data_IF_357510110517
#
_entry.id   IF_357510110517
#
_cell.length_a   1.000
_cell.length_b   1.000
_cell.length_c   1.000
_cell.angle_alpha   90.00
_cell.angle_beta   90.00
_cell.angle_gamma   90.00
#
_symmetry.space_group_name_H-M   'P 1'
#
loop_
_entity.id
_entity.type
_entity.pdbx_description
1 polymer ?
#
# COMPACT_ATOMS: atom_id res chain seq x y z
N UNK A 1 26.85 -30.78 -54.31
CA UNK A 1 25.82 -29.23 -53.80
C UNK A 1 25.04 -29.04 -52.75
N UNK A 2 25.59 -30.19 -51.71
CA UNK A 2 24.52 -29.75 -50.22
C UNK A 2 25.18 -28.64 -49.46
N UNK A 3 26.97 -28.35 -49.85
CA UNK A 3 27.39 -27.16 -49.15
C UNK A 3 27.09 -25.64 -49.13
N UNK A 4 26.33 -25.65 -50.68
CA UNK A 4 26.01 -24.21 -51.66
C UNK A 4 24.29 -24.00 -50.46
N UNK A 5 23.84 -25.03 -50.36
CA UNK A 5 22.28 -24.81 -50.17
C UNK A 5 22.31 -24.26 -48.68
N UNK A 6 23.41 -24.83 -48.07
CA UNK A 6 23.36 -24.76 -46.41
C UNK A 6 23.84 -22.89 -45.61
N UNK A 7 24.58 -22.65 -46.83
CA UNK A 7 25.07 -21.21 -46.85
C UNK A 7 24.06 -20.19 -47.19
N UNK A 8 23.25 -20.68 -48.46
CA UNK A 8 22.42 -19.64 -48.77
C UNK A 8 21.31 -19.45 -47.77
N UNK A 9 20.74 -20.59 -46.90
CA UNK A 9 19.46 -20.66 -45.82
C UNK A 9 20.31 -20.06 -44.66
N UNK A 10 21.52 -19.84 -44.34
CA UNK A 10 21.93 -19.24 -43.30
C UNK A 10 22.17 -17.59 -43.38
N UNK A 11 22.96 -17.23 -44.76
CA UNK A 11 22.15 -15.92 -45.03
C UNK A 11 21.08 -15.47 -44.83
N UNK A 12 20.05 -15.94 -45.91
CA UNK A 12 18.78 -15.66 -45.92
C UNK A 12 17.72 -15.29 -44.40
N UNK A 13 18.09 -16.38 -43.21
CA UNK A 13 18.14 -15.85 -41.93
C UNK A 13 18.75 -15.04 -40.68
N UNK A 14 19.88 -14.82 -41.64
CA UNK A 14 21.27 -13.72 -41.14
C UNK A 14 20.45 -12.14 -41.62
N UNK A 15 20.18 -12.18 -43.23
CA UNK A 15 19.50 -11.21 -43.38
C UNK A 15 18.26 -10.69 -42.90
N UNK A 16 17.06 -11.40 -42.77
CA UNK A 16 15.84 -11.51 -42.17
C UNK A 16 15.46 -10.98 -40.29
N UNK A 17 16.64 -11.78 -39.78
CA UNK A 17 16.55 -11.26 -38.42
C UNK A 17 18.02 -9.82 -38.48
N UNK A 18 18.79 -9.47 -39.47
CA UNK A 18 18.71 -7.89 -38.89
C UNK A 18 17.69 -7.25 -39.59
N UNK A 19 17.28 -7.61 -40.46
CA UNK A 19 15.80 -6.44 -40.91
C UNK A 19 15.14 -6.66 -40.05
N UNK A 20 14.33 -7.72 -39.09
CA UNK A 20 14.00 -7.55 -37.86
C UNK A 20 14.14 -6.19 -36.72
N UNK A 21 15.63 -6.52 -36.93
CA UNK A 21 16.35 -6.01 -35.95
C UNK A 21 16.63 -4.41 -36.04
N UNK A 22 16.23 -3.90 -37.44
CA UNK A 22 16.15 -2.52 -37.86
C UNK A 22 15.40 -2.29 -37.46
N UNK A 23 14.39 -2.80 -38.15
CA UNK A 23 12.77 -2.34 -38.24
C UNK A 23 11.98 -2.55 -36.35
N UNK A 24 12.77 -2.96 -35.38
CA UNK A 24 13.10 -2.80 -33.32
C UNK A 24 13.55 -1.82 -33.10
N UNK A 25 14.53 -1.21 -34.10
CA UNK A 25 15.25 -0.06 -33.09
C UNK A 25 15.48 1.14 -33.86
N UNK A 26 14.02 1.66 -34.33
CA UNK A 26 13.92 3.27 -34.88
C UNK A 26 12.58 3.80 -33.95
N UNK A 27 13.30 3.94 -32.80
CA UNK A 27 11.71 4.84 -32.44
C UNK A 27 12.09 6.29 -32.69
N UNK A 28 11.57 6.50 -33.71
CA UNK A 28 11.34 7.70 -34.51
C UNK A 28 10.33 8.85 -33.11
N UNK A 29 11.09 9.47 -32.29
CA UNK A 29 10.76 10.37 -31.20
C UNK A 29 9.64 11.88 -32.08
N UNK A 30 8.40 11.57 -31.52
CA UNK A 30 7.88 12.94 -31.34
C UNK A 30 6.67 13.25 -32.38
N UNK A 31 6.02 11.90 -33.77
CA UNK A 31 4.90 11.87 -33.89
C UNK A 31 3.98 10.87 -34.14
N UNK A 32 4.07 10.02 -33.48
CA UNK A 32 3.65 8.40 -33.49
C UNK A 32 3.13 8.64 -32.30
N UNK A 33 2.92 9.01 -31.47
CA UNK A 33 1.86 9.16 -29.99
C UNK A 33 0.42 10.06 -30.26
N UNK A 34 0.83 10.59 -31.22
CA UNK A 34 -0.61 11.57 -31.90
C UNK A 34 -1.37 10.38 -33.10
N UNK A 35 -0.61 9.17 -33.37
CA UNK A 35 -1.24 8.52 -34.77
C UNK A 35 -1.65 7.26 -34.26
N UNK A 36 -1.30 7.13 -32.99
CA UNK A 36 -1.58 5.71 -32.46
C UNK A 36 -3.23 6.07 -31.74
N UNK A 37 -3.98 7.31 -31.19
CA UNK A 37 -4.98 7.35 -30.70
C UNK A 37 -5.89 7.87 -32.15
N UNK A 38 -5.50 7.85 -33.32
CA UNK A 38 -6.00 7.93 -34.59
C UNK A 38 -6.25 6.89 -35.64
N UNK A 39 -6.90 6.20 -35.11
CA UNK A 39 -7.31 4.80 -35.64
C UNK A 39 -9.07 5.23 -35.83
N UNK A 40 -9.27 5.78 -36.80
CA UNK A 40 -10.65 5.45 -37.27
C UNK A 40 -10.66 4.33 -38.49
N UNK A 41 -11.41 3.80 -38.01
CA UNK A 41 -12.68 2.74 -38.28
C UNK A 41 -12.48 2.09 -39.43
N UNK A 42 -12.50 1.06 -39.44
CA UNK A 42 -13.18 -0.39 -40.30
C UNK A 42 -13.95 -1.30 -39.21
N UNK A 43 -14.89 -0.92 -39.56
CA UNK A 43 -15.87 -2.26 -38.98
C UNK A 43 -15.81 -3.11 -39.35
N UNK A 44 -15.32 -4.28 -38.31
CA UNK A 44 -15.48 -5.89 -38.32
C UNK A 44 -15.31 -6.47 -37.16
N UNK A 45 -16.56 -7.51 -36.75
CA UNK A 45 -17.22 -7.65 -35.61
C UNK A 45 -16.35 -8.42 -34.87
N UNK A 46 -15.85 -8.39 -33.64
CA UNK A 46 -15.43 -9.16 -32.82
C UNK A 46 -15.22 -8.73 -31.46
N UNK A 47 -15.90 -9.45 -30.43
CA UNK A 47 -15.89 -8.92 -29.13
C UNK A 47 -15.48 -8.63 -28.11
N UNK A 48 -13.76 -8.31 -28.64
CA UNK A 48 -12.80 -7.47 -27.85
C UNK A 48 -12.94 -6.13 -27.30
N UNK A 49 -14.10 -5.49 -28.72
CA UNK A 49 -13.56 -3.89 -28.58
C UNK A 49 -14.44 -2.78 -27.84
N UNK A 50 -14.97 -3.54 -26.59
CA UNK A 50 -15.71 -2.70 -26.02
C UNK A 50 -15.17 -2.28 -24.78
N UNK A 51 -13.74 -2.91 -24.43
CA UNK A 51 -13.07 -2.34 -22.70
C UNK A 51 -12.15 -1.15 -23.38
N UNK A 52 -11.63 -1.48 -25.02
CA UNK A 52 -11.03 0.10 -25.17
C UNK A 52 -12.06 1.19 -25.62
N UNK A 53 -13.14 0.85 -25.52
CA UNK A 53 -14.39 2.66 -25.65
C UNK A 53 -14.56 3.00 -24.90
N UNK A 54 -14.14 2.25 -23.28
CA UNK A 54 -14.30 2.75 -21.84
C UNK A 54 -13.47 4.03 -21.51
N UNK A 55 -12.20 3.52 -22.01
CA UNK A 55 -10.63 4.12 -22.32
C UNK A 55 -11.20 5.39 -22.84
N UNK A 56 -11.30 5.79 -24.15
CA UNK A 56 -12.04 6.53 -24.74
C UNK A 56 -13.24 7.41 -24.32
N UNK A 57 -14.15 6.86 -23.51
CA UNK A 57 -15.33 7.97 -22.72
C UNK A 57 -14.65 8.33 -21.85
N UNK A 58 -13.16 7.99 -20.56
CA UNK A 58 -12.94 8.36 -19.85
C UNK A 58 -11.82 9.75 -20.73
N UNK A 59 -11.03 10.08 -21.26
CA UNK A 59 -10.37 10.62 -22.07
C UNK A 59 -11.03 11.67 -22.34
N UNK A 60 -12.01 11.59 -22.96
CA UNK A 60 -13.45 12.97 -23.38
C UNK A 60 -13.77 13.13 -22.12
N UNK A 61 -14.45 12.62 -20.77
CA UNK A 61 -14.67 13.62 -20.11
C UNK A 61 -13.25 14.41 -19.08
N UNK A 62 -12.13 13.50 -19.29
CA UNK A 62 -11.14 13.94 -18.46
C UNK A 62 -10.67 14.83 -19.57
N UNK A 63 -10.61 14.87 -20.69
CA UNK A 63 -9.90 16.41 -21.48
C UNK A 63 -10.46 17.92 -21.02
N UNK A 64 -11.72 17.83 -20.68
CA UNK A 64 -12.65 19.37 -20.05
C UNK A 64 -11.81 19.54 -18.88
N UNK A 65 -11.55 19.03 -18.00
CA UNK A 65 -10.77 18.98 -16.41
C UNK A 65 -8.97 19.04 -16.76
N UNK A 66 -8.23 18.43 -17.78
CA UNK A 66 -6.82 19.11 -18.22
C UNK A 66 -7.07 19.96 -19.25
N UNK A 67 -7.82 20.62 -19.88
CA UNK A 67 -7.85 21.83 -20.29
C UNK A 67 -7.22 23.03 -19.59
N UNK A 68 -7.89 23.13 -17.66
CA UNK A 68 -7.62 23.64 -16.80
C UNK A 68 -6.12 23.73 -16.58
N UNK A 69 -5.60 22.29 -16.71
CA UNK A 69 -4.60 22.15 -16.12
C UNK A 69 -3.12 22.08 -16.69
N UNK A 70 -3.44 21.69 -18.15
CA UNK A 70 -2.96 22.25 -19.11
C UNK A 70 -1.71 23.08 -19.47
N UNK A 71 -2.02 24.35 -18.71
CA UNK A 71 -1.11 25.44 -18.85
C UNK A 71 -0.43 25.28 -17.20
N UNK A 72 -0.39 24.28 -16.61
CA UNK A 72 0.84 24.27 -15.63
C UNK A 72 1.84 23.10 -15.98
N UNK A 73 3.08 23.15 -15.67
CA UNK A 73 4.50 23.04 -15.35
C UNK A 73 3.94 21.66 -15.20
N UNK A 74 4.51 20.46 -15.52
CA UNK A 74 4.55 19.61 -14.85
C UNK A 74 5.35 19.07 -13.59
N UNK A 75 5.07 18.65 -12.47
CA UNK A 75 5.78 18.43 -11.39
C UNK A 75 6.47 17.20 -11.28
N UNK A 76 7.24 17.01 -10.36
CA UNK A 76 8.01 16.30 -10.65
C UNK A 76 7.48 14.56 -10.06
N UNK A 77 6.21 14.88 -8.76
CA UNK A 77 5.69 14.10 -8.56
C UNK A 77 4.31 13.67 -8.43
N UNK A 78 3.67 13.51 -8.83
CA UNK A 78 2.52 12.88 -8.58
C UNK A 78 2.06 11.52 -7.27
N UNK A 79 1.35 11.95 -6.25
CA UNK A 79 0.70 10.96 -5.39
C UNK A 79 -0.74 10.77 -5.40
N UNK A 80 -0.55 9.59 -5.93
CA UNK A 80 -2.07 9.11 -6.28
C UNK A 80 -3.00 8.07 -4.93
N UNK A 81 -4.25 8.74 -4.54
CA UNK A 81 -5.02 7.84 -3.81
C UNK A 81 -6.10 7.43 -4.08
N UNK A 82 -6.49 6.24 -4.27
CA UNK A 82 -7.97 6.25 -4.36
C UNK A 82 -8.65 5.85 -3.59
N UNK A 83 -9.48 6.81 -2.84
CA UNK A 83 -10.56 6.37 -1.63
C UNK A 83 -11.80 5.80 -1.96
N UNK A 84 -12.13 5.03 -0.50
CA UNK A 84 -13.48 4.30 -0.96
C UNK A 84 -14.15 5.36 -0.08
N UNK A 85 -15.21 5.63 -0.24
CA UNK A 85 -16.17 5.70 1.55
C UNK A 85 -16.40 4.75 2.50
N UNK A 86 -15.51 5.35 3.49
CA UNK A 86 -15.99 4.49 4.70
C UNK A 86 -16.94 5.02 5.86
N UNK A 87 -17.33 5.02 6.71
CA UNK A 87 -17.96 5.09 7.81
C UNK A 87 -17.77 6.27 8.82
N UNK A 88 -16.15 5.78 8.98
CA UNK A 88 -14.94 6.59 9.32
C UNK A 88 -14.38 7.37 8.30
N UNK A 89 -14.64 8.59 7.82
CA UNK A 89 -14.02 9.82 6.68
C UNK A 89 -12.38 9.94 7.54
N UNK A 90 -12.45 10.09 8.51
CA UNK A 90 -10.64 10.33 8.55
C UNK A 90 -9.99 9.93 8.18
N UNK A 91 -9.72 8.67 7.29
CA UNK A 91 -8.84 8.02 7.00
C UNK A 91 -8.17 8.78 5.61
N UNK A 92 -8.73 9.27 4.82
CA UNK A 92 -8.20 10.28 3.63
C UNK A 92 -7.78 11.45 4.04
N UNK A 93 -8.76 11.90 5.44
CA UNK A 93 -8.06 13.65 5.38
C UNK A 93 -6.46 12.90 6.93
N UNK A 94 -6.47 12.31 7.08
CA UNK A 94 -5.54 11.52 7.80
C UNK A 94 -3.85 11.66 7.01
N UNK A 95 -4.51 11.16 5.93
CA UNK A 95 -3.36 10.88 4.95
C UNK A 95 -2.97 12.01 4.49
N UNK A 96 -3.86 12.88 3.92
CA UNK A 96 -3.83 14.37 3.35
C UNK A 96 -2.64 15.33 4.39
N UNK A 97 -3.29 15.15 5.46
CA UNK A 97 -2.48 15.82 6.68
C UNK A 97 -1.05 15.58 6.78
N UNK A 98 -0.61 14.41 6.84
CA UNK A 98 0.23 13.94 7.30
C UNK A 98 1.23 13.90 5.78
N UNK A 99 0.60 13.87 4.60
CA UNK A 99 1.38 13.97 3.14
C UNK A 99 2.25 15.51 3.16
N UNK A 100 1.35 16.34 3.62
CA UNK A 100 1.56 17.83 3.72
C UNK A 100 2.08 18.66 4.70
N UNK A 101 2.28 17.76 5.95
CA UNK A 101 3.20 18.27 7.20
C UNK A 101 4.52 17.64 6.89
N UNK A 102 4.55 16.15 6.42
CA UNK A 102 5.69 15.60 6.09
C UNK A 102 6.79 16.36 4.43
N UNK A 103 5.89 17.16 4.30
CA UNK A 103 6.75 17.85 3.19
C UNK A 103 7.31 19.03 3.48
N UNK A 104 8.39 19.33 3.04
CA UNK A 104 8.48 20.94 3.24
C UNK A 104 7.70 22.00 2.41
N UNK A 105 7.82 23.37 2.70
CA UNK A 105 7.33 23.94 1.53
C UNK A 105 7.92 24.40 -0.18
N UNK A 106 9.97 23.89 0.16
CA UNK A 106 10.22 23.34 -0.91
C UNK A 106 10.05 21.95 -1.83
N UNK A 107 9.83 20.80 -1.14
CA UNK A 107 9.07 19.86 -1.05
C UNK A 107 8.28 20.03 -2.12
N UNK A 108 6.90 20.85 -1.14
CA UNK A 108 5.72 20.72 -2.10
C UNK A 108 5.55 21.34 -3.10
N UNK A 109 6.63 22.69 -3.76
CA UNK A 109 6.55 22.95 -5.01
C UNK A 109 6.87 22.04 -6.25
N UNK A 110 7.28 20.69 -5.99
CA UNK A 110 7.31 19.33 -6.75
C UNK A 110 6.62 18.80 -6.79
N UNK A 111 5.01 18.67 -5.73
CA UNK A 111 4.24 17.97 -5.51
C UNK A 111 3.10 18.05 -6.01
N UNK A 112 2.85 17.16 -6.36
CA UNK A 112 1.17 17.18 -6.97
C UNK A 112 0.30 15.88 -6.16
N UNK A 113 -0.69 16.23 -5.20
CA UNK A 113 -1.67 14.80 -4.89
C UNK A 113 -2.56 15.08 -5.40
N UNK A 114 -3.33 13.23 -6.20
CA UNK A 114 -4.33 13.19 -6.63
C UNK A 114 -5.08 12.31 -6.04
N UNK A 115 -6.74 12.85 -5.44
CA UNK A 115 -7.54 11.74 -4.77
C UNK A 115 -8.62 11.82 -5.93
N UNK A 116 -8.63 10.39 -6.31
CA UNK A 116 -9.77 9.82 -6.29
C UNK A 116 -10.87 9.34 -5.53
N UNK A 117 -11.93 10.08 -5.39
CA UNK A 117 -12.88 10.25 -4.66
C UNK A 117 -14.08 8.94 -5.05
N UNK A 118 -13.64 7.43 -4.77
CA UNK A 118 -14.80 6.65 -5.69
C UNK A 118 -15.91 6.02 -4.94
N UNK A 119 -16.85 7.30 -4.58
CA UNK A 119 -18.31 7.31 -4.22
C UNK A 119 -19.27 6.79 -5.41
N UNK A 120 -19.94 5.88 -4.94
CA UNK A 120 -21.59 5.65 -5.53
C UNK A 120 -22.47 6.27 -4.86
N UNK A 121 -22.32 7.17 -4.04
CA UNK A 121 -23.88 8.36 -3.52
C UNK A 121 -23.02 9.48 -3.64
N UNK A 122 -23.72 10.47 -4.16
CA UNK A 122 -23.41 12.12 -4.27
C UNK A 122 -23.31 12.70 -3.58
N UNK A 123 -24.36 12.66 -2.48
CA UNK A 123 -24.27 13.27 -1.21
C UNK A 123 -23.28 13.05 -0.42
N UNK A 124 -22.60 11.72 -0.18
CA UNK A 124 -20.88 11.34 0.20
C UNK A 124 -20.26 12.14 -0.22
N UNK A 125 -20.30 11.97 -1.58
CA UNK A 125 -19.23 12.27 -2.46
C UNK A 125 -18.97 14.21 -1.80
N UNK A 126 -20.30 15.00 -1.89
CA UNK A 126 -20.27 16.64 -1.66
C UNK A 126 -20.10 16.76 -0.47
N UNK A 127 -20.31 16.20 0.46
CA UNK A 127 -19.73 15.82 2.14
C UNK A 127 -18.20 16.00 2.03
N UNK A 128 -17.69 14.89 1.58
CA UNK A 128 -16.15 14.66 1.85
C UNK A 128 -15.65 15.74 1.27
N UNK A 129 -16.23 16.17 -0.33
CA UNK A 129 -15.87 17.48 -0.86
C UNK A 129 -15.93 18.48 -0.26
N UNK A 130 -16.44 18.80 0.90
CA UNK A 130 -16.74 20.13 1.44
C UNK A 130 -15.71 20.23 2.79
N UNK A 131 -15.56 18.85 3.46
CA UNK A 131 -14.69 19.05 3.76
C UNK A 131 -13.20 18.90 3.79
N UNK A 132 -12.68 17.71 2.84
CA UNK A 132 -11.63 18.57 1.98
C UNK A 132 -11.59 19.72 1.84
N UNK A 133 -12.24 20.78 0.98
CA UNK A 133 -12.15 21.84 0.54
C UNK A 133 -11.97 23.19 1.74
N UNK A 134 -13.15 22.77 2.85
CA UNK A 134 -12.24 23.74 4.71
C UNK A 134 -10.96 23.63 4.74
N UNK A 135 -10.58 22.19 4.57
CA UNK A 135 -9.18 22.04 5.39
C UNK A 135 -8.20 22.22 4.58
N UNK A 136 -8.21 21.97 3.50
CA UNK A 136 -6.74 21.91 2.31
C UNK A 136 -7.12 23.02 1.32
N UNK A 137 -8.10 24.33 1.70
CA UNK A 137 -8.40 25.08 0.26
C UNK A 137 -7.20 25.70 -0.06
N UNK A 138 -5.92 25.99 0.69
CA UNK A 138 -4.35 26.80 -0.05
C UNK A 138 -3.76 25.60 -0.73
N UNK A 139 -3.94 24.32 -0.43
CA UNK A 139 -3.47 23.14 -1.72
C UNK A 139 -4.83 22.99 -2.86
N UNK A 140 -5.57 23.57 -2.35
CA UNK A 140 -6.49 23.25 -4.05
C UNK A 140 -6.35 24.65 -4.91
N UNK A 141 -6.40 25.52 -3.98
CA UNK A 141 -6.50 26.89 -5.15
C UNK A 141 -5.07 27.23 -5.65
N UNK A 142 -3.82 26.30 -5.09
CA UNK A 142 -2.39 26.20 -5.57
C UNK A 142 -2.22 25.06 -6.66
N UNK A 143 -3.80 24.38 -6.97
CA UNK A 143 -4.17 22.94 -7.63
C UNK A 143 -2.39 22.04 -7.45
N UNK A 144 -1.96 22.02 -6.08
CA UNK A 144 -1.02 21.00 -5.40
C UNK A 144 -2.08 19.75 -4.73
N UNK A 145 -3.70 20.16 -4.40
CA UNK A 145 -4.21 19.42 -4.54
C UNK A 145 -5.65 18.61 -5.45
N UNK A 146 -5.15 17.58 -6.23
CA UNK A 146 -6.81 17.59 -7.44
C UNK A 146 -7.36 16.64 -6.81
N UNK A 147 -9.10 17.09 -6.68
CA UNK A 147 -9.74 15.87 -6.68
C UNK A 147 -10.69 15.55 -8.31
N UNK A 148 -10.66 14.07 -8.05
CA UNK A 148 -10.96 13.30 -9.27
C UNK A 148 -12.21 12.49 -8.93
N UNK A 149 -13.16 12.49 -9.50
CA UNK A 149 -14.40 11.45 -9.48
C UNK A 149 -14.88 10.89 -11.02
N UNK A 150 -14.94 9.33 -10.91
CA UNK A 150 -15.59 8.83 -12.05
C UNK A 150 -17.31 8.90 -11.91
N UNK A 151 -17.65 9.33 -13.53
CA UNK A 151 -18.94 9.36 -13.47
C UNK A 151 -19.19 7.54 -13.53
N UNK A 152 -20.92 7.69 -12.71
CA UNK A 152 -21.27 5.91 -12.51
C UNK A 152 -21.18 5.36 -13.41
N UNK A 153 -21.78 6.28 -14.75
CA UNK A 153 -21.34 5.12 -16.27
C UNK A 153 -20.47 5.12 -16.90
N UNK A 154 -19.43 5.58 -16.57
CA UNK A 154 -17.77 5.21 -16.72
C UNK A 154 -17.27 3.44 -16.78
N UNK A 155 -17.98 2.87 -15.50
CA UNK A 155 -18.37 1.35 -15.30
C UNK A 155 -18.89 0.99 -15.34
N UNK A 156 -20.11 1.34 -16.50
CA UNK A 156 -20.84 0.26 -16.85
C UNK A 156 -20.41 -0.79 -18.14
N UNK A 157 -20.31 -1.90 -18.07
CA UNK A 157 -20.03 -3.03 -18.63
C UNK A 157 -21.36 -3.21 -19.04
N UNK A 158 -22.00 -4.10 -20.34
CA UNK A 158 -22.56 -4.59 -20.48
C UNK A 158 -23.33 -6.01 -19.85
N UNK A 159 -22.44 -6.75 -19.04
CA UNK A 159 -21.70 -7.29 -18.50
C UNK A 159 -22.72 -7.85 -17.16
N UNK A 160 -22.90 -6.42 -16.72
CA UNK A 160 -23.22 -5.89 -15.61
C UNK A 160 -24.57 -6.45 -15.36
N UNK A 161 -25.33 -7.17 -16.00
CA UNK A 161 -26.65 -7.76 -16.26
C UNK A 161 -26.83 -8.47 -15.47
N UNK A 162 -25.67 -9.68 -15.38
CA UNK A 162 -25.49 -11.12 -15.00
C UNK A 162 -25.51 -10.65 -13.09
N UNK A 163 -26.46 -10.95 -12.15
CA UNK A 163 -26.20 -10.58 -10.95
C UNK A 163 -25.62 -12.22 -10.42
N UNK A 164 -24.18 -12.32 -10.08
CA UNK A 164 -23.29 -13.21 -9.73
C UNK A 164 -22.33 -12.60 -8.45
N UNK A 165 -23.35 -13.04 -7.43
CA UNK A 165 -22.28 -11.87 -5.94
C UNK A 165 -21.51 -13.05 -5.78
N UNK A 166 -20.18 -12.99 -6.44
CA UNK A 166 -19.12 -13.57 -6.24
C UNK A 166 -17.93 -12.74 -5.54
N UNK A 167 -16.66 -12.86 -5.09
CA UNK A 167 -16.39 -12.71 -3.73
C UNK A 167 -15.31 -11.41 -4.74
N UNK A 168 -14.98 -11.63 -6.21
CA UNK A 168 -14.52 -10.87 -7.17
C UNK A 168 -15.18 -9.05 -7.56
N UNK A 169 -15.88 -9.22 -6.83
CA UNK A 169 -16.68 -8.21 -7.45
C UNK A 169 -16.25 -6.58 -7.15
N UNK A 170 -15.60 -7.22 -5.46
CA UNK A 170 -14.91 -5.81 -4.77
C UNK A 170 -13.73 -5.44 -5.03
N UNK A 171 -12.75 -5.97 -5.76
CA UNK A 171 -11.65 -6.07 -6.17
C UNK A 171 -11.98 -5.41 -7.71
N UNK A 172 -13.06 -6.03 -8.58
CA UNK A 172 -13.10 -5.68 -9.43
C UNK A 172 -13.20 -4.56 -9.72
N UNK A 173 -13.75 -3.78 -9.00
CA UNK A 173 -14.52 -2.12 -8.71
C UNK A 173 -12.82 -1.42 -8.34
N UNK A 174 -12.68 -1.58 -7.64
CA UNK A 174 -11.04 -1.37 -6.92
C UNK A 174 -9.91 -1.38 -8.20
N UNK A 175 -9.52 -1.97 -9.05
CA UNK A 175 -9.10 -2.29 -9.86
C UNK A 175 -9.26 -1.04 -11.06
N UNK A 176 -10.44 -1.01 -11.89
CA UNK A 176 -11.27 0.04 -12.13
C UNK A 176 -10.68 1.21 -11.79
N UNK A 177 -10.85 1.75 -10.47
CA UNK A 177 -10.72 3.22 -9.87
C UNK A 177 -8.91 3.44 -10.24
N UNK A 178 -8.22 2.37 -9.67
CA UNK A 178 -6.77 2.32 -9.79
C UNK A 178 -6.37 2.57 -11.61
N UNK A 179 -7.37 1.93 -11.58
CA UNK A 179 -6.90 2.08 -13.38
C UNK A 179 -7.44 3.79 -14.40
N UNK A 180 -8.35 4.56 -13.73
CA UNK A 180 -8.49 5.47 -13.74
C UNK A 180 -7.58 6.75 -13.29
N UNK A 181 -7.20 6.30 -12.21
CA UNK A 181 -6.74 7.18 -11.23
C UNK A 181 -5.04 7.46 -12.32
N UNK A 182 -4.78 6.52 -12.72
CA UNK A 182 -3.52 6.08 -13.30
C UNK A 182 -3.41 6.99 -14.86
N UNK A 183 -4.25 6.56 -15.46
CA UNK A 183 -5.05 7.14 -16.86
C UNK A 183 -4.65 9.08 -16.11
N UNK A 184 -5.25 9.36 -15.49
CA UNK A 184 -5.44 10.95 -15.59
C UNK A 184 -3.92 11.44 -14.86
N UNK A 185 -3.48 10.58 -14.02
CA UNK A 185 -2.07 11.34 -13.26
C UNK A 185 -0.90 10.67 -14.41
N UNK A 186 -1.30 9.86 -15.65
CA UNK A 186 -0.11 10.10 -16.41
C UNK A 186 0.69 11.56 -17.27
N UNK A 187 -0.11 12.28 -17.08
CA UNK A 187 0.23 13.36 -18.03
C UNK A 187 0.94 14.66 -16.78
N UNK A 188 0.64 14.31 -15.62
CA UNK A 188 1.17 15.36 -14.36
C UNK A 188 1.98 15.39 -13.86
N UNK A 189 2.99 14.04 -13.81
CA UNK A 189 4.79 14.76 -13.59
C UNK A 189 5.16 13.68 -14.09
N UNK A 190 6.10 14.04 -13.39
CA UNK A 190 7.54 12.78 -14.13
C UNK A 190 7.55 11.11 -13.53
N UNK A 191 7.25 11.13 -12.10
CA UNK A 191 6.76 10.14 -11.17
C UNK A 191 5.08 10.11 -10.78
N UNK A 192 5.01 8.63 -10.35
CA UNK A 192 3.61 9.03 -9.47
C UNK A 192 3.76 7.98 -8.68
N UNK A 193 3.59 8.00 -7.45
CA UNK A 193 3.90 7.46 -6.27
C UNK A 193 2.17 6.80 -5.63
N UNK A 194 2.41 5.78 -5.50
CA UNK A 194 0.85 5.14 -5.43
C UNK A 194 0.57 4.88 -3.84
N UNK A 195 -0.60 5.52 -3.55
CA UNK A 195 -0.87 5.21 -2.09
C UNK A 195 -2.30 4.68 -1.45
N UNK A 196 -2.65 4.56 -0.45
CA UNK A 196 -3.78 4.40 0.20
C UNK A 196 -3.99 5.29 0.87
N UNK A 197 -5.78 5.23 1.54
CA UNK A 197 -5.85 5.89 2.51
C UNK A 197 -5.86 5.38 3.73
N UNK A 198 -5.29 6.37 5.32
CA UNK A 198 -5.17 6.08 6.08
C UNK A 198 -3.66 5.33 6.54
N UNK A 199 -2.47 6.45 5.65
CA UNK A 199 -1.07 6.21 5.79
C UNK A 199 -0.85 7.48 6.47
N UNK A 200 0.21 7.31 7.25
CA UNK A 200 1.63 8.05 7.15
C UNK A 200 2.67 8.04 6.50
N UNK A 201 3.27 9.26 6.62
CA UNK A 201 4.49 9.64 5.24
C UNK A 201 5.37 9.88 6.70
N UNK A 202 6.75 9.43 6.34
CA UNK A 202 7.99 9.83 7.18
C UNK A 202 8.54 11.10 6.13
N UNK A 203 8.83 12.41 7.35
CA UNK A 203 9.49 13.51 7.23
C UNK A 203 10.19 13.35 6.11
N UNK A 204 10.35 14.63 5.42
CA UNK A 204 11.18 14.41 3.79
C UNK A 204 10.99 13.50 2.90
N UNK A 205 9.91 12.77 3.02
CA UNK A 205 9.51 11.44 2.19
C UNK A 205 9.93 12.19 0.77
N UNK A 206 9.93 13.08 -0.13
CA UNK A 206 9.81 13.13 -1.14
C UNK A 206 11.35 12.84 -1.66
N UNK A 207 12.67 14.07 -0.59
CA UNK A 207 13.91 13.94 -0.84
C UNK A 207 14.25 12.33 -0.72
N UNK A 208 14.07 11.62 0.27
CA UNK A 208 14.59 10.65 0.00
C UNK A 208 13.83 10.05 -1.09
N UNK A 209 12.67 9.90 -1.63
CA UNK A 209 12.47 9.11 -3.20
C UNK A 209 13.30 9.82 -4.57
N UNK A 210 13.70 11.41 -3.86
CA UNK A 210 14.83 11.60 -5.04
C UNK A 210 16.14 11.21 -4.64
N UNK A 211 16.62 11.07 -4.21
CA UNK A 211 18.11 10.34 -3.96
C UNK A 211 17.88 9.08 -4.08
N UNK A 212 16.49 8.06 -3.89
CA UNK A 212 16.60 6.65 -4.49
C UNK A 212 16.66 6.67 -6.18
N UNK A 213 15.68 7.93 -6.48
CA UNK A 213 15.50 7.48 -7.85
C UNK A 213 17.16 8.30 -9.01
N UNK A 214 17.63 9.27 -8.23
CA UNK A 214 18.61 9.50 -8.50
C UNK A 214 19.97 7.80 -8.51
N UNK A 215 19.84 7.43 -7.48
CA UNK A 215 21.38 6.37 -7.19
C UNK A 215 20.57 5.21 -8.38
N UNK A 216 19.15 5.34 -9.01
CA UNK A 216 18.86 4.55 -9.95
C UNK A 216 19.11 4.56 -11.65
N UNK A 217 19.83 5.76 -11.67
CA UNK A 217 19.65 6.06 -13.04
C UNK A 217 20.19 5.50 -13.86
N UNK A 218 21.23 4.92 -13.56
CA UNK A 218 22.21 3.65 -14.30
C UNK A 218 20.90 2.53 -14.27
N UNK A 219 20.11 1.93 -13.65
CA UNK A 219 19.69 0.66 -13.83
C UNK A 219 18.20 1.03 -14.06
N UNK A 220 17.79 -0.27 -14.95
CA UNK A 220 16.44 0.09 -15.82
C UNK A 220 15.30 -0.07 -14.47
N UNK A 221 15.00 0.29 -14.12
CA UNK A 221 13.56 0.29 -13.39
C UNK A 221 11.80 0.37 -13.73
N UNK A 222 10.93 -0.40 -13.49
CA UNK A 222 9.91 -0.27 -13.43
C UNK A 222 8.74 -0.07 -12.60
N UNK A 223 9.69 -0.28 -11.17
CA UNK A 223 8.66 -0.34 -10.32
C UNK A 223 9.97 0.01 -8.67
N UNK A 224 9.59 1.04 -8.20
CA UNK A 224 10.60 0.82 -6.55
C UNK A 224 9.39 1.01 -5.63
N UNK A 225 9.86 0.17 -4.53
CA UNK A 225 8.77 -0.19 -3.64
C UNK A 225 9.13 0.72 -2.02
N UNK A 226 8.91 1.87 -1.66
CA UNK A 226 9.32 2.28 -0.49
C UNK A 226 8.30 2.38 1.07
N UNK A 227 7.25 0.73 0.71
CA UNK A 227 7.14 -0.23 2.03
C UNK A 227 6.67 -1.53 1.56
N UNK A 228 7.25 -2.40 2.15
CA UNK A 228 6.89 -4.13 2.19
C UNK A 228 4.91 -3.84 2.40
N UNK A 229 4.64 -3.23 2.44
CA UNK A 229 3.33 -3.51 2.46
C UNK A 229 2.32 -3.18 1.45
N UNK A 230 1.43 -4.74 0.73
CA UNK A 230 0.66 -4.62 -0.63
C UNK A 230 1.00 -3.83 -1.37
N UNK A 231 0.40 -2.38 -1.87
CA UNK A 231 0.49 -1.69 -3.10
C UNK A 231 0.73 -0.68 -2.41
N UNK A 232 1.14 -0.60 -1.55
CA UNK A 232 1.87 1.11 -0.33
C UNK A 232 3.00 1.84 -1.07
N UNK A 233 2.98 2.61 -1.25
CA UNK A 233 4.43 3.33 -1.75
C UNK A 233 5.05 3.11 -2.67
N UNK A 234 4.15 2.46 -4.02
CA UNK A 234 4.97 1.64 -5.03
C UNK A 234 5.13 3.24 -6.17
N UNK A 235 6.35 3.57 -6.47
CA UNK A 235 6.62 4.14 -7.35
C UNK A 235 6.40 4.16 -9.00
N UNK A 236 6.75 4.21 -9.84
CA UNK A 236 6.36 4.26 -11.21
C UNK A 236 7.16 5.43 -12.20
N UNK A 237 7.04 5.33 -13.00
CA UNK A 237 7.62 6.34 -14.31
C UNK A 237 6.24 6.52 -14.39
N UNK A 238 5.58 7.71 -14.71
CA UNK A 238 4.26 8.51 -15.36
C UNK A 238 3.96 7.55 -16.90
N UNK A 239 4.81 7.55 -17.38
CA UNK A 239 5.44 7.07 -18.99
C UNK A 239 5.10 5.77 -19.11
N UNK A 240 4.39 4.99 -17.87
CA UNK A 240 4.26 3.62 -17.84
C UNK A 240 3.33 3.48 -17.61
N UNK A 241 2.60 4.57 -17.02
CA UNK A 241 1.36 4.53 -16.02
C UNK A 241 -0.38 4.24 -17.18
N UNK A 242 -0.03 4.60 -18.25
CA UNK A 242 -1.00 4.07 -19.59
C UNK A 242 -0.79 2.34 -19.60
N UNK A 243 -0.06 2.51 -19.82
CA UNK A 243 0.28 0.47 -20.19
C UNK A 243 -0.11 -0.09 -18.97
N UNK A 244 0.23 0.15 -17.78
CA UNK A 244 -0.24 -0.42 -16.61
C UNK A 244 -1.69 -0.20 -15.96
N UNK A 245 -2.61 1.17 -16.70
CA UNK A 245 -4.06 0.93 -16.23
C UNK A 245 -4.48 0.27 -17.55
N UNK A 246 -4.17 0.04 -18.77
CA UNK A 246 -4.60 -1.59 -19.59
C UNK A 246 -4.78 -2.14 -19.14
N UNK A 247 -3.48 -2.66 -18.57
CA UNK A 247 -2.94 -3.89 -18.08
C UNK A 247 -4.23 -4.04 -16.83
N UNK A 248 -4.20 -3.01 -15.77
CA UNK A 248 -5.62 -3.44 -14.95
C UNK A 248 -6.50 -3.72 -15.30
N UNK A 249 -7.09 -2.90 -16.62
CA UNK A 249 -8.65 -3.06 -17.34
C UNK A 249 -8.74 -4.20 -17.80
N UNK A 250 -7.54 -5.06 -18.12
CA UNK A 250 -7.77 -6.11 -18.87
C UNK A 250 -7.65 -7.63 -18.16
N UNK A 251 -7.11 -7.15 -16.87
CA UNK A 251 -7.09 -8.39 -15.72
C UNK A 251 -8.07 -8.13 -14.02
N UNK A 252 -9.28 -6.82 -14.49
CA UNK A 252 -9.58 -6.54 -13.19
C UNK A 252 -10.55 -7.51 -12.53
N UNK A 253 -11.23 -8.59 -13.29
CA UNK A 253 -12.43 -9.54 -12.44
C UNK A 253 -11.09 -10.72 -12.70
N UNK A 254 -9.80 -11.14 -12.21
CA UNK A 254 -9.37 -11.86 -12.16
C UNK A 254 -8.24 -11.97 -11.09
N UNK A 255 -7.89 -10.89 -10.42
CA UNK A 255 -6.84 -10.65 -9.51
C UNK A 255 -7.13 -9.04 -8.87
N UNK A 256 -7.12 -9.48 -7.01
CA UNK A 256 -6.62 -8.01 -6.85
C UNK A 256 -5.39 -7.39 -7.11
N UNK A 257 -5.35 -6.07 -7.07
CA UNK A 257 -4.07 -4.94 -7.22
C UNK A 257 -2.97 -5.38 -6.94
N UNK A 258 -3.02 -5.19 -5.79
CA UNK A 258 -1.53 -6.64 -5.22
C UNK A 258 -0.77 -7.47 -5.86
N UNK A 259 -1.70 -8.00 -6.57
CA UNK A 259 -0.99 -9.33 -6.94
C UNK A 259 -0.47 -8.75 -8.69
N UNK A 260 -1.78 -7.90 -9.22
CA UNK A 260 -1.64 -7.59 -10.58
C UNK A 260 -0.36 -6.60 -10.62
N UNK A 261 -0.07 -5.67 -9.56
CA UNK A 261 1.52 -4.94 -10.00
C UNK A 261 2.45 -5.85 -10.12
N UNK A 262 2.73 -7.01 -9.41
CA UNK A 262 4.17 -7.47 -9.36
C UNK A 262 3.86 -8.40 -10.89
N UNK A 263 2.84 -8.87 -11.43
CA UNK A 263 2.80 -9.19 -12.51
C UNK A 263 3.34 -8.46 -13.36
N UNK A 264 2.47 -6.97 -13.77
CA UNK A 264 2.74 -6.22 -14.26
C UNK A 264 4.43 -5.46 -14.33
N UNK A 265 5.07 -5.72 -13.07
CA UNK A 265 6.60 -5.46 -13.38
C UNK A 265 7.19 -6.57 -13.94
N UNK A 266 7.27 -7.74 -13.53
CA UNK A 266 7.46 -8.84 -14.18
C UNK A 266 7.70 -9.31 -15.44
N UNK A 267 6.64 -8.66 -16.41
CA UNK A 267 6.26 -8.41 -18.04
C UNK A 267 6.49 -7.26 -18.35
N UNK A 268 7.38 -6.47 -17.31
CA UNK A 268 8.65 -5.36 -18.10
C UNK A 268 9.88 -5.70 -17.43
N UNK A 269 9.92 -7.30 -17.91
CA UNK A 269 11.44 -7.58 -17.18
C UNK A 269 11.96 -7.58 -15.77
N UNK A 270 11.78 -6.32 -14.94
CA UNK A 270 11.84 -6.45 -13.86
C UNK A 270 11.37 -7.56 -12.49
N UNK A 271 12.02 -8.85 -12.73
CA UNK A 271 11.56 -10.25 -11.92
C UNK A 271 11.67 -10.05 -10.56
N UNK A 272 12.71 -9.09 -9.76
CA UNK A 272 12.53 -8.78 -8.52
C UNK A 272 12.16 -7.53 -8.46
N UNK A 273 11.41 -7.82 -6.46
CA UNK A 273 11.05 -6.28 -6.37
C UNK A 273 12.17 -5.62 -5.63
N UNK A 274 12.42 -4.22 -5.69
CA UNK A 274 13.19 -3.28 -5.58
C UNK A 274 12.82 -2.80 -4.48
N UNK A 275 13.41 -3.21 -3.13
CA UNK A 275 12.78 -2.65 -1.91
C UNK A 275 13.37 -1.62 -1.71
N UNK A 276 13.10 0.01 -1.25
CA UNK A 276 13.89 0.73 -0.89
C UNK A 276 13.76 0.71 0.43
N UNK A 277 14.83 1.13 1.20
CA UNK A 277 15.30 1.66 2.95
C UNK A 277 15.65 3.10 2.71
N UNK A 278 15.10 3.46 4.19
CA UNK A 278 14.33 3.57 4.67
C UNK A 278 13.00 3.29 4.52
N UNK A 279 11.83 2.44 4.61
CA UNK A 279 10.17 2.55 4.39
C UNK A 279 10.28 4.02 4.74
N UNK A 280 9.30 4.50 3.93
CA UNK A 280 8.31 6.11 4.10
C UNK A 280 7.40 6.16 4.00
N UNK A 281 6.36 4.63 3.85
CA UNK A 281 4.93 4.82 4.47
C UNK A 281 4.62 4.01 5.42
N UNK A 282 3.89 4.22 6.26
CA UNK A 282 3.06 3.36 6.91
C UNK A 282 1.35 3.26 7.19
N UNK A 283 0.66 2.11 6.99
CA UNK A 283 -0.79 2.24 7.59
C UNK A 283 -0.43 3.08 9.26
N UNK A 284 -1.60 3.61 9.07
CA UNK A 284 -2.03 4.04 9.95
C UNK A 284 -3.65 3.27 10.52
N UNK A 285 -3.14 1.85 11.13
CA UNK A 285 -4.20 0.74 11.63
C UNK A 285 -4.71 1.56 12.93
N UNK A 286 -5.88 2.42 13.12
CA UNK A 286 -6.23 2.21 14.30
C UNK A 286 -6.94 0.95 14.46
N UNK A 287 -7.17 0.33 15.38
CA UNK A 287 -7.38 -0.93 15.69
C UNK A 287 -8.74 -0.42 16.53
N UNK A 288 -9.61 0.83 16.10
CA UNK A 288 -10.84 0.90 16.48
C UNK A 288 -11.43 -0.93 16.60
N UNK A 289 -11.43 -1.42 17.10
CA UNK A 289 -12.32 -3.00 17.02
C UNK A 289 -13.64 -2.28 16.50
N UNK A 290 -14.24 -2.84 15.61
CA UNK A 290 -15.20 -2.52 14.67
C UNK A 290 -16.60 -2.89 15.86
N UNK A 291 -16.41 -2.21 16.82
CA UNK A 291 -17.65 -2.08 17.50
C UNK A 291 -18.33 -0.80 17.71
N UNK A 292 -17.50 0.15 17.33
CA UNK A 292 -18.66 1.52 16.29
C UNK A 292 -19.50 1.24 15.45
N UNK A 293 -19.89 0.35 14.63
CA UNK A 293 -21.16 0.37 14.24
C UNK A 293 -22.44 0.46 15.24
N UNK A 294 -22.68 1.58 15.74
CA UNK A 294 -23.95 1.68 15.87
C UNK A 294 -24.99 0.81 16.34
N UNK A 295 -24.92 0.01 16.81
CA UNK A 295 -26.12 -0.54 17.99
C UNK A 295 -25.85 -0.43 19.53
N UNK A 296 -26.58 0.40 19.94
CA UNK A 296 -26.13 -0.52 21.31
C UNK A 296 -26.43 -2.09 22.03
N UNK A 297 -25.49 -2.84 21.88
CA UNK A 297 -24.63 -4.27 21.89
C UNK A 297 -24.62 -3.90 23.75
N UNK A 298 -25.19 -4.60 24.43
CA UNK A 298 -24.77 -4.83 25.55
C UNK A 298 -23.20 -4.91 26.08
N UNK A 299 -23.02 -4.30 26.39
CA UNK A 299 -21.42 -3.70 27.32
C UNK A 299 -20.70 -5.60 27.58
N UNK A 300 -20.03 -5.92 26.57
CA UNK A 300 -19.39 -7.08 26.26
C UNK A 300 -18.88 -7.07 27.55
N UNK A 301 -18.84 -7.86 28.59
CA UNK A 301 -18.38 -8.12 29.78
C UNK A 301 -16.74 -8.53 29.85
N UNK A 302 -16.12 -7.22 29.88
CA UNK A 302 -14.63 -7.66 29.60
C UNK A 302 -14.22 -8.56 30.09
N UNK A 303 -13.78 -9.68 29.54
CA UNK A 303 -13.26 -10.98 30.17
C UNK A 303 -11.77 -10.54 31.39
N UNK A 304 -12.31 -10.66 32.42
CA UNK A 304 -10.96 -10.27 33.41
C UNK A 304 -9.78 -11.43 32.83
N UNK A 305 -10.06 -11.95 32.17
CA UNK A 305 -8.33 -13.06 31.84
C UNK A 305 -7.78 -12.52 30.80
N UNK A 306 -8.89 -12.53 29.77
CA UNK A 306 -8.83 -11.83 28.49
C UNK A 306 -7.51 -10.78 28.44
N UNK A 307 -6.78 -10.80 27.04
CA UNK A 307 -5.92 -9.69 26.75
C UNK A 307 -6.66 -8.21 26.12
N UNK A 308 -6.15 -7.23 26.66
CA UNK A 308 -6.72 -5.73 26.85
C UNK A 308 -6.21 -5.31 24.89
N UNK A 309 -5.45 -5.95 24.44
CA UNK A 309 -4.68 -5.32 23.19
C UNK A 309 -5.36 -3.86 22.80
N UNK A 310 -4.37 -3.13 24.01
CA UNK A 310 -4.69 -1.48 23.75
C UNK A 310 -4.62 -1.53 22.19
N UNK A 311 -4.96 -0.15 21.37
CA UNK A 311 -4.78 0.20 20.47
C UNK A 311 -3.24 0.97 19.98
N UNK A 312 -3.25 0.30 18.52
CA UNK A 312 -1.58 0.09 18.30
C UNK A 312 -1.69 0.43 16.90
N UNK A 313 -0.14 1.49 15.95
CA UNK A 313 -0.23 0.90 14.97
C UNK A 313 0.89 -0.21 15.00
N UNK A 314 1.31 -1.15 14.18
CA UNK A 314 2.08 -2.29 13.83
C UNK A 314 3.09 -2.19 12.82
N UNK A 315 4.18 -2.16 12.76
CA UNK A 315 5.23 -2.03 12.19
C UNK A 315 6.35 -2.90 12.31
N UNK A 316 6.55 -3.24 10.72
CA UNK A 316 7.68 -4.45 10.47
C UNK A 316 8.38 -4.10 9.07
N UNK A 317 9.83 -4.68 9.26
CA UNK A 317 10.81 -5.07 7.66
C UNK A 317 10.55 -5.90 7.26
N UNK A 318 9.46 -7.11 7.67
CA UNK A 318 9.51 -8.25 7.10
C UNK A 318 8.64 -8.60 6.31
N UNK A 319 8.85 -9.13 5.07
CA UNK A 319 8.19 -9.16 3.70
C UNK A 319 6.95 -9.85 4.05
N UNK A 320 5.82 -9.12 3.73
CA UNK A 320 4.31 -10.11 3.67
C UNK A 320 4.09 -10.91 2.48
N UNK A 321 3.76 -12.24 3.47
CA UNK A 321 3.56 -13.57 2.33
C UNK A 321 1.93 -13.37 2.20
N UNK A 322 1.24 -13.36 1.11
CA UNK A 322 -0.17 -13.34 0.78
C UNK A 322 -0.84 -12.50 1.46
N UNK A 323 -2.03 -12.63 1.80
CA UNK A 323 -2.91 -12.35 2.46
C UNK A 323 -2.77 -11.93 3.99
N UNK A 324 -1.09 -12.39 5.19
CA UNK A 324 -1.70 -12.10 5.95
C UNK A 324 -0.39 -11.14 6.53
N UNK A 325 -1.16 -10.00 7.01
CA UNK A 325 -0.61 -8.88 7.24
C UNK A 325 -0.45 -8.90 8.22
N UNK A 326 1.03 -8.07 9.13
CA UNK A 326 1.29 -8.23 10.17
C UNK A 326 0.74 -7.80 11.33
N UNK A 327 -0.48 -6.78 11.06
CA UNK A 327 -1.43 -6.65 12.06
C UNK A 327 -2.40 -7.66 12.94
N UNK A 328 -2.35 -8.53 11.92
CA UNK A 328 -3.03 -9.89 12.26
C UNK A 328 -2.64 -10.41 13.16
N UNK A 329 -1.38 -10.45 13.62
CA UNK A 329 -1.02 -11.07 14.50
C UNK A 329 -1.51 -10.13 15.96
N UNK A 330 -1.95 -9.48 15.84
CA UNK A 330 -2.25 -7.95 17.21
C UNK A 330 -3.82 -7.92 17.24
N UNK A 331 -4.27 -8.91 16.28
CA UNK A 331 -5.77 -8.92 16.71
C UNK A 331 -6.42 -9.92 17.55
N UNK A 332 -7.49 -9.87 18.31
CA UNK A 332 -8.02 -10.85 19.14
C UNK A 332 -8.82 -11.81 18.49
N UNK A 333 -8.51 -12.22 16.87
CA UNK A 333 -9.46 -13.23 16.68
C UNK A 333 -8.24 -14.18 16.32
N UNK A 334 -8.54 -15.49 15.45
CA UNK A 334 -7.70 -16.44 14.83
C UNK A 334 -7.00 -15.79 13.18
N UNK A 335 -6.65 -14.34 13.22
CA UNK A 335 -6.32 -14.07 11.54
C UNK A 335 -4.35 -14.35 12.81
N UNK A 336 -3.34 -14.16 11.86
CA UNK A 336 -1.52 -14.26 12.02
C UNK A 336 -0.74 -13.66 10.51
N UNK A 337 -0.02 -13.37 11.18
CA UNK A 337 0.94 -12.52 10.13
C UNK A 337 1.72 -13.59 9.57
N UNK A 338 2.30 -13.72 7.78
CA UNK A 338 3.25 -15.10 7.66
C UNK A 338 4.42 -13.89 6.88
N UNK A 339 5.04 -14.19 6.87
CA UNK A 339 6.57 -13.94 6.53
C UNK A 339 7.40 -14.97 5.45
N UNK A 340 8.26 -14.40 4.88
CA UNK A 340 9.24 -15.58 4.24
C UNK A 340 10.64 -15.24 4.70
N UNK A 341 11.55 -16.11 5.05
CA UNK A 341 12.85 -16.03 5.37
C UNK A 341 13.24 -14.68 6.17
N UNK A 342 13.30 -15.00 7.26
CA UNK A 342 13.59 -13.96 8.22
C UNK A 342 14.94 -13.58 8.34
N UNK A 343 15.96 -12.75 8.53
CA UNK A 343 17.11 -12.52 9.07
C UNK A 343 17.51 -11.66 10.01
N UNK A 344 18.48 -11.90 10.66
CA UNK A 344 19.01 -11.45 12.02
C UNK A 344 18.43 -9.80 12.21
N UNK A 345 17.98 -9.36 12.77
CA UNK A 345 17.62 -7.85 13.15
C UNK A 345 16.30 -7.21 12.46
N UNK A 346 15.57 -8.71 11.67
CA UNK A 346 14.13 -8.07 11.60
C UNK A 346 13.05 -8.24 12.59
N UNK A 347 12.30 -7.63 12.58
CA UNK A 347 11.37 -7.35 13.95
C UNK A 347 9.82 -6.82 13.49
N UNK A 348 8.97 -7.07 14.39
CA UNK A 348 7.56 -6.35 14.41
C UNK A 348 7.52 -5.77 15.25
N UNK A 349 7.14 -4.35 15.34
CA UNK A 349 6.73 -3.49 16.68
C UNK A 349 5.47 -3.32 16.62
N UNK A 350 4.60 -3.12 17.64
CA UNK A 350 3.71 -2.62 18.46
C UNK A 350 4.01 -1.46 18.85
N UNK A 351 3.33 -0.43 18.23
CA UNK A 351 3.38 0.85 18.63
C UNK A 351 2.06 1.35 19.22
N UNK A 352 2.00 1.33 20.56
CA UNK A 352 0.66 1.86 21.60
C UNK A 352 0.46 3.04 20.86
N UNK A 353 -0.87 3.37 20.92
CA UNK A 353 -1.14 4.97 20.83
C UNK A 353 -1.26 5.90 22.21
N UNK A 354 -0.98 5.42 22.95
CA UNK A 354 -1.09 5.99 24.31
C UNK A 354 0.10 4.97 24.81
N UNK A 355 0.43 5.64 25.71
CA UNK A 355 1.34 4.89 26.57
C UNK A 355 0.76 3.88 27.68
N UNK A 356 0.77 2.64 27.73
CA UNK A 356 0.25 1.54 28.57
C UNK A 356 0.72 1.09 29.92
N UNK A 357 0.48 0.71 30.57
CA UNK A 357 1.22 0.26 32.16
C UNK A 357 0.40 -1.60 31.94
N UNK A 358 1.43 -2.00 30.98
CA UNK A 358 1.47 -3.31 30.88
C UNK A 358 1.84 -4.28 32.07
N UNK A 359 0.48 -5.35 32.50
CA UNK A 359 1.22 -6.55 33.19
C UNK A 359 1.53 -7.83 32.88
N UNK A 360 1.52 -8.34 31.44
CA UNK A 360 1.77 -9.18 30.98
C UNK A 360 2.09 -8.86 29.45
N UNK A 361 3.02 -9.65 28.92
CA UNK A 361 2.57 -9.69 26.89
C UNK A 361 3.17 -11.45 27.00
N UNK A 362 2.35 -11.94 25.74
CA UNK A 362 2.31 -13.37 24.69
C UNK A 362 2.45 -13.24 23.94
N UNK A 363 3.83 -13.38 23.07
CA UNK A 363 3.73 -13.50 22.13
C UNK A 363 3.89 -15.13 21.77
N UNK A 364 3.13 -15.75 20.58
CA UNK A 364 2.95 -17.10 19.99
C UNK A 364 3.42 -16.78 18.44
N UNK A 365 3.78 -18.09 18.25
CA UNK A 365 4.73 -17.66 16.81
C UNK A 365 4.45 -19.47 16.37
N UNK A 366 4.44 -19.58 15.11
CA UNK A 366 4.46 -21.23 14.23
C UNK A 366 2.68 -21.43 14.43
N UNK A 367 2.39 -22.59 13.57
CA UNK A 367 0.91 -23.38 13.54
C UNK A 367 0.86 -23.75 15.02
N UNK A 368 -0.77 -23.74 14.91
CA UNK A 368 -1.09 -24.24 16.54
C UNK A 368 -0.91 -25.87 16.15
N UNK A 369 -0.67 -26.78 15.25
CA UNK A 369 -1.35 -28.33 15.70
C UNK A 369 0.40 -28.51 15.70
N UNK A 370 1.29 -27.88 14.52
CA UNK A 370 2.38 -28.79 14.57
C UNK A 370 3.62 -28.21 15.09
N UNK A 371 3.69 -26.86 15.48
CA UNK A 371 4.37 -25.77 15.72
C UNK A 371 5.56 -25.20 14.66
N UNK A 372 4.79 -25.87 13.39
CA UNK A 372 5.78 -25.56 12.32
C UNK A 372 5.71 -23.84 11.82
N UNK A 373 7.16 -23.03 11.36
CA UNK A 373 7.02 -22.31 11.15
C UNK A 373 7.30 -21.54 12.55
N UNK A 374 7.63 -21.88 13.82
CA UNK A 374 7.78 -21.37 14.76
C UNK A 374 8.85 -20.33 14.56
N UNK A 375 9.63 -18.87 15.52
CA UNK A 375 10.59 -18.48 15.32
C UNK A 375 11.55 -19.32 16.19
N UNK A 376 12.60 -19.86 15.66
CA UNK A 376 13.69 -20.47 16.86
C UNK A 376 14.61 -20.17 17.23
N UNK A 377 14.91 -18.39 17.43
CA UNK A 377 15.66 -17.89 17.82
C UNK A 377 15.32 -16.36 17.87
N UNK A 378 14.38 -16.02 18.71
CA UNK A 378 14.07 -14.26 19.06
C UNK A 378 14.01 -13.70 20.28
N UNK A 379 13.73 -12.43 20.60
CA UNK A 379 13.40 -12.10 21.75
C UNK A 379 12.38 -10.45 21.52
N UNK A 380 11.63 -10.89 22.76
CA UNK A 380 10.50 -9.43 22.85
C UNK A 380 11.13 -8.59 23.72
N UNK A 381 11.22 -7.39 23.43
CA UNK A 381 11.74 -5.93 24.26
C UNK A 381 10.47 -4.46 24.65
N UNK A 382 10.52 -4.59 25.47
CA UNK A 382 9.92 -3.19 25.79
C UNK A 382 10.05 -1.98 25.62
N UNK A 383 9.37 -1.02 24.89
CA UNK A 383 9.85 0.42 23.97
C UNK A 383 9.77 1.27 24.62
N UNK A 384 10.05 2.16 25.22
CA UNK A 384 9.55 3.62 25.90
C UNK A 384 10.26 4.68 25.21
N UNK A 385 9.73 5.91 25.30
CA UNK A 385 10.05 7.53 24.79
C UNK A 385 10.04 7.59 23.24
N UNK A 386 9.00 7.49 23.43
CA UNK A 386 8.60 7.89 21.90
C UNK A 386 8.48 8.81 20.79
N UNK A 387 9.40 8.70 19.75
CA UNK A 387 9.72 10.19 19.15
C UNK A 387 9.03 9.65 17.63
N UNK A 388 9.05 10.96 16.88
CA UNK A 388 8.69 11.69 15.45
C UNK A 388 7.17 11.20 14.95
N UNK A 389 7.37 11.20 13.98
CA UNK A 389 6.26 11.04 13.22
C UNK A 389 6.29 10.21 11.50
N UNK A 390 6.15 8.64 11.41
CA UNK A 390 5.20 7.75 12.73
C UNK A 390 5.83 7.77 13.85
N UNK A 391 5.54 7.38 14.83
CA UNK A 391 6.23 7.43 16.11
C UNK A 391 6.70 6.22 16.44
N UNK A 392 8.18 6.08 16.81
CA UNK A 392 9.01 4.79 17.19
C UNK A 392 9.50 5.19 18.35
N UNK A 393 9.96 3.86 19.13
CA UNK A 393 10.44 4.26 20.42
C UNK A 393 12.16 4.06 20.16
N UNK A 394 12.72 4.86 21.13
CA UNK A 394 14.08 5.04 21.34
C UNK A 394 15.03 4.20 21.91
N UNK A 395 14.28 3.97 23.23
CA UNK A 395 14.96 3.09 24.03
C UNK A 395 14.27 1.76 24.36
N UNK A 396 14.82 0.51 24.81
CA UNK A 396 14.60 -0.71 24.41
C UNK A 396 14.85 -1.50 25.32
N UNK A 397 14.10 -1.98 26.45
CA UNK A 397 14.53 -3.27 27.29
C UNK A 397 14.40 -4.46 26.80
N UNK A 398 15.01 -5.11 27.07
CA UNK A 398 14.44 -7.10 27.22
C UNK A 398 13.59 -7.03 27.89
N UNK A 399 12.28 -7.93 27.61
CA UNK A 399 11.37 -8.35 28.35
C UNK A 399 11.93 -10.08 28.95
N UNK A 400 12.12 -10.77 27.43
CA UNK A 400 12.75 -12.12 27.14
C UNK A 400 12.98 -12.67 26.36
N UNK A 401 13.44 -13.95 25.99
CA UNK A 401 13.83 -14.35 24.93
C UNK A 401 12.51 -15.72 24.54
N UNK A 402 12.36 -15.86 23.57
CA UNK A 402 11.68 -16.91 22.90
C UNK A 402 12.18 -18.10 23.49
N UNK A 403 11.28 -19.13 23.97
CA UNK A 403 11.27 -20.74 24.02
C UNK A 403 10.31 -21.48 23.64
N UNK A 404 10.44 -22.28 22.69
CA UNK A 404 9.48 -22.82 21.86
C UNK A 404 9.15 -21.93 20.57
N UNK A 405 9.41 -21.04 20.41
CA UNK A 405 8.79 -20.16 19.28
C UNK A 405 7.73 -19.09 20.70
N UNK A 406 7.59 -18.96 21.48
CA UNK A 406 6.64 -18.30 22.20
C UNK A 406 7.23 -17.57 23.80
N UNK A 407 6.80 -16.35 23.94
CA UNK A 407 7.19 -15.73 25.01
C UNK A 407 5.70 -15.47 26.04
N UNK A 408 5.40 -15.98 27.06
CA UNK A 408 4.51 -15.82 28.10
C UNK A 408 5.05 -14.99 29.07
N UNK A 409 5.20 -13.81 29.60
CA UNK A 409 6.27 -13.21 30.72
C UNK A 409 5.21 -12.01 31.27
N UNK A 410 5.14 -12.03 32.78
CA UNK A 410 4.64 -11.27 33.37
C UNK A 410 5.81 -10.03 33.83
N UNK A 411 5.30 -8.66 33.81
CA UNK A 411 6.15 -8.03 33.66
C UNK A 411 5.93 -7.48 35.18
N UNK A 412 6.91 -7.15 35.65
CA UNK A 412 7.54 -6.22 37.13
C UNK A 412 6.90 -4.83 36.90
N UNK A 413 6.35 -4.63 38.06
CA UNK A 413 5.80 -2.71 37.58
C UNK A 413 6.73 -1.93 37.10
N UNK A 414 8.02 -1.79 37.65
CA UNK A 414 8.88 -1.36 37.10
C UNK A 414 9.33 -0.96 35.84
N UNK A 415 8.85 -2.49 35.17
CA UNK A 415 9.30 -2.20 33.77
C UNK A 415 7.98 -2.01 32.76
N UNK A 416 6.80 -2.54 33.81
CA UNK A 416 5.38 -2.45 32.74
C UNK A 416 4.85 -1.24 32.54
N UNK A 417 5.50 -0.17 33.31
CA UNK A 417 5.05 0.95 33.67
C UNK A 417 5.44 2.42 32.36
N UNK A 418 4.56 3.20 31.60
CA UNK A 418 4.55 3.81 30.62
C UNK A 418 5.03 2.88 29.05
N UNK A 419 4.54 1.84 28.94
CA UNK A 419 5.21 1.21 27.96
C UNK A 419 4.25 1.65 26.89
N UNK A 420 5.51 2.17 25.46
CA UNK A 420 4.88 2.88 24.33
C UNK A 420 4.79 1.60 23.62
N UNK A 421 6.24 0.94 23.11
CA UNK A 421 5.55 0.06 21.99
C UNK A 421 6.38 -1.51 22.36
N UNK A 422 5.98 -2.39 21.89
CA UNK A 422 6.24 -4.02 21.83
C UNK A 422 7.03 -4.52 21.03
N UNK A 423 8.34 -4.91 20.83
CA UNK A 423 8.69 -5.95 19.95
C UNK A 423 9.49 -6.87 19.82
N UNK A 424 9.09 -7.22 18.74
CA UNK A 424 9.50 -9.46 18.92
C UNK A 424 10.69 -9.07 17.45
N UNK A 425 12.03 -8.92 17.84
CA UNK A 425 13.19 -9.03 17.35
C UNK A 425 13.92 -10.68 17.02
N UNK A 426 14.14 -10.96 15.60
CA UNK A 426 14.72 -11.92 15.13
C UNK A 426 16.27 -12.40 15.30
N UNK A 427 16.52 -13.34 16.31
CA UNK A 427 17.96 -13.63 16.67
C UNK A 427 18.71 -14.29 16.04
N UNK A 428 18.23 -15.02 15.03
CA UNK A 428 18.86 -15.92 13.79
C UNK A 428 18.46 -15.80 12.63
N UNK A 429 18.89 -16.11 11.35
CA UNK A 429 18.45 -16.06 10.45
C UNK A 429 17.92 -17.41 10.27
N UNK A 430 16.44 -17.27 9.50
CA UNK A 430 15.48 -18.52 9.41
C UNK A 430 14.69 -18.79 8.59
N UNK A 431 15.46 -19.65 7.29
CA UNK A 431 14.75 -19.67 6.22
C UNK A 431 13.41 -20.82 6.22
N UNK A 432 12.02 -20.52 5.44
CA UNK A 432 11.01 -20.96 5.15
C UNK A 432 9.97 -21.43 5.69
N UNK A 433 10.26 -19.74 6.55
CA UNK A 433 8.79 -18.84 6.59
C UNK A 433 8.74 -19.15 8.58
N UNK A 434 7.77 -17.70 8.84
CA UNK A 434 7.89 -17.53 10.26
C UNK A 434 6.57 -17.19 9.88
N UNK A 435 5.73 -17.21 10.93
CA UNK A 435 3.86 -17.26 11.40
C UNK A 435 4.63 -16.86 12.88
N UNK A 436 3.85 -15.57 12.86
CA UNK A 436 3.43 -14.74 14.11
C UNK A 436 2.01 -15.03 14.53
N UNK A 437 1.63 -16.00 15.59
CA UNK A 437 0.15 -16.02 15.95
C UNK A 437 -0.70 -14.65 16.69
N UNK A 438 -0.35 -14.29 17.42
CA UNK A 438 -0.69 -13.58 18.33
C UNK A 438 0.17 -12.65 18.85
N UNK A 439 0.17 -11.50 19.52
CA UNK A 439 0.74 -10.25 20.28
C UNK A 439 -0.76 -10.14 21.07
N UNK A 440 0.00 -10.75 22.42
CA UNK A 440 -1.35 -10.18 23.45
C UNK A 440 -0.45 -9.26 24.59
N UNK A 441 -1.51 -8.11 24.97
CA UNK A 441 -1.39 -7.43 25.75
C UNK A 441 -2.11 -7.47 26.69
N UNK A 442 -1.90 -7.13 28.30
CA UNK A 442 -2.47 -6.86 29.01
C UNK A 442 -2.59 -5.69 30.00
N UNK A 443 -3.47 -4.85 30.04
CA UNK A 443 -2.83 -3.85 30.80
C UNK A 443 -3.24 -3.67 32.66
N UNK A 444 -2.85 -3.31 33.21
CA UNK A 444 -2.73 -3.15 34.47
C UNK A 444 -4.04 -2.10 35.17
N UNK A 445 -4.77 -3.04 36.03
CA UNK A 445 -5.72 -2.32 36.24
C UNK A 445 -6.20 -1.60 36.79
N UNK A 446 -6.50 -0.58 37.28
CA UNK A 446 -6.71 1.13 38.20
C UNK A 446 -7.08 0.59 39.29
N UNK A 447 -7.84 -0.52 39.40
CA UNK A 447 -9.10 -1.31 40.57
C UNK A 447 -7.93 -2.04 41.14
N UNK A 448 -6.85 -2.56 40.72
CA UNK A 448 -6.11 -3.57 41.87
C UNK A 448 -5.24 -2.57 42.09
N UNK A 449 -4.80 -1.61 41.96
CA UNK A 449 -4.06 -0.38 42.28
C UNK A 449 -4.67 -0.26 43.99
N UNK A 450 -6.21 0.40 43.76
CA UNK A 450 -6.21 0.51 45.33
C UNK A 450 -6.41 -0.42 46.23
N UNK A 451 -6.98 -2.11 45.58
CA UNK A 451 -6.73 -2.78 46.47
C UNK A 451 -5.79 -3.09 46.82
N UNK A 452 -4.18 -3.16 46.68
CA UNK A 452 -3.18 -3.30 47.08
C UNK A 452 -2.59 -1.85 47.44
N UNK A 453 -3.19 -0.90 48.12
CA UNK A 453 -2.73 0.08 48.66
C UNK A 453 -3.68 -0.01 50.20
N UNK A 454 -4.47 -0.81 50.10
CA UNK A 454 -5.53 -0.77 51.42
C UNK A 454 -4.93 -1.71 52.23
N UNK A 455 -4.27 -2.70 51.62
CA UNK A 455 -3.31 -3.51 52.62
C UNK A 455 -2.16 -3.19 53.39
N UNK A 456 -1.55 -1.89 53.21
CA UNK A 456 -0.53 -1.14 53.91
C UNK A 456 -1.03 -0.94 55.23
#
# INVERSE_FOLDING_TARGET
MQCSIRRGIITSVGIGFLWLLVTLKTPRETEDVQNVMAFKGQEDNYGKRKDVRLLEGWQNHTFQYIKTIQQRRKTWLTVGISSVPRPDQSGLLYTLVSLFRASSKIEQKRLTVLVHLAHSDLTGLRETIAHISTLFSPQILSGKLLLIHAPSDAYRTTDDTRKEAHSGEFYSKRNRDHAFLMSFAAKLSEYFLLLEDSVLCAPNFITHIHWKVDTMRSDPWVLLEFSNMGFLGKLFHSRDLPLLAHFLLLFYKEKPLDRLIPHFRTLLAQKNPILCRPFLFYHRFSYYTSNDSQKATPVRKKNPYGPDNPPAAIFTDMKVFDVHFPWKAYTLDESFFWTQNVSVGNHLTVILKHPANLSRVQVLTGTIVDGKHALKKGQVELGYDPEGMPQYCTSFALLGHLLEGQVNQEIFKSMGYDVSCVRLVVKANQVGGLIIRHIYLWEENPKDMEAAQSWR
#
